data_IF_546819078243
#
_entry.id   IF_546819078243
#
_cell.length_a   1.000
_cell.length_b   1.000
_cell.length_c   1.000
_cell.angle_alpha   90.00
_cell.angle_beta   90.00
_cell.angle_gamma   90.00
#
_symmetry.space_group_name_H-M   'P 1'
#
loop_
_entity.id
_entity.type
_entity.pdbx_description
1 polymer ?
#
# COMPACT_ATOMS: atom_id res chain seq x y z
N UNK A 1 1.66 -6.92 5.64
CA UNK A 1 1.23 -5.36 5.89
C UNK A 1 1.75 -4.68 7.32
N UNK A 2 0.69 -5.42 8.22
CA UNK A 2 0.60 -4.68 9.46
C UNK A 2 2.06 -4.31 10.44
N UNK A 3 2.79 -5.49 10.43
CA UNK A 3 4.48 -5.66 11.08
C UNK A 3 5.23 -4.09 10.23
N UNK A 4 5.12 -4.43 8.49
CA UNK A 4 6.11 -3.52 8.13
C UNK A 4 5.25 -1.80 8.04
N UNK A 5 4.02 -1.98 8.41
CA UNK A 5 3.42 -0.49 8.65
C UNK A 5 4.13 -0.12 10.14
N UNK A 6 4.14 -0.84 10.86
CA UNK A 6 4.47 -0.24 12.20
C UNK A 6 6.38 -0.33 12.07
N UNK A 7 7.02 -0.55 11.34
CA UNK A 7 8.18 -0.30 10.96
C UNK A 7 7.95 0.98 10.39
N UNK A 8 6.98 1.13 9.23
CA UNK A 8 7.25 2.74 8.93
C UNK A 8 6.76 3.37 10.08
N UNK A 9 5.46 3.36 11.18
CA UNK A 9 5.55 4.72 11.74
C UNK A 9 6.67 4.48 12.93
N UNK A 10 7.75 3.89 13.02
CA UNK A 10 9.13 4.16 13.84
C UNK A 10 9.88 5.17 13.16
N UNK A 11 9.83 5.40 11.91
CA UNK A 11 10.41 6.34 11.58
C UNK A 11 10.62 7.73 12.03
N UNK A 12 11.18 8.44 11.53
CA UNK A 12 11.33 10.32 11.71
C UNK A 12 9.91 11.02 11.25
N UNK A 13 9.32 11.68 11.63
CA UNK A 13 8.23 12.67 11.16
C UNK A 13 8.39 13.12 9.50
N UNK A 14 9.82 13.70 9.50
CA UNK A 14 9.98 14.93 8.78
C UNK A 14 10.56 13.72 7.44
N UNK A 15 10.54 12.42 7.46
CA UNK A 15 10.73 11.16 6.42
C UNK A 15 10.12 11.52 5.50
N UNK A 16 10.05 11.87 3.92
CA UNK A 16 9.34 11.81 3.02
C UNK A 16 8.50 10.58 2.25
N UNK A 17 7.15 10.33 1.80
CA UNK A 17 7.08 9.37 1.62
C UNK A 17 6.32 9.62 -0.16
N UNK A 18 7.34 8.71 -1.12
CA UNK A 18 7.13 8.51 -1.90
C UNK A 18 6.69 7.25 -2.63
N UNK A 19 4.58 7.75 -2.66
CA UNK A 19 4.19 6.45 -3.10
C UNK A 19 4.19 5.55 -4.74
N UNK A 20 4.27 4.68 -4.74
CA UNK A 20 4.16 4.28 -6.18
C UNK A 20 2.80 3.98 -7.22
N UNK A 21 1.99 4.89 -6.13
CA UNK A 21 0.56 5.38 -6.94
C UNK A 21 -0.16 6.28 -6.23
N UNK A 22 -1.19 6.92 -6.90
CA UNK A 22 -2.02 8.07 -6.20
C UNK A 22 -2.87 7.60 -7.11
N UNK A 23 -4.24 8.67 -6.93
CA UNK A 23 -5.65 8.79 -7.04
C UNK A 23 -5.36 8.94 -8.99
N UNK A 24 -6.86 7.75 -9.23
CA UNK A 24 -6.82 7.70 -10.25
C UNK A 24 -6.40 5.91 -10.45
N UNK A 25 -5.24 5.61 -9.48
CA UNK A 25 -4.39 3.81 -9.62
C UNK A 25 -5.95 3.07 -9.13
N UNK A 26 -6.60 1.72 -9.70
CA UNK A 26 -6.76 1.00 -9.25
C UNK A 26 -6.55 -0.04 -8.43
N UNK A 27 -5.39 0.22 -7.94
CA UNK A 27 -4.02 -0.50 -7.21
C UNK A 27 -4.80 -0.21 -5.93
N UNK A 28 -5.74 0.59 -5.40
CA UNK A 28 -5.70 1.01 -3.88
C UNK A 28 -6.74 1.70 -3.69
N UNK A 29 -7.47 1.95 -2.43
CA UNK A 29 -8.84 3.09 -2.46
C UNK A 29 -8.03 3.90 -1.41
N UNK A 30 -9.01 5.40 -1.59
CA UNK A 30 -9.00 6.04 -1.20
C UNK A 30 -7.36 7.14 -0.99
N UNK A 31 -6.71 6.75 -1.95
CA UNK A 31 -5.48 7.35 -2.66
C UNK A 31 -5.45 8.64 -2.84
N UNK A 32 -4.63 9.55 -1.83
CA UNK A 32 -4.13 10.97 -2.34
C UNK A 32 -3.74 11.22 -3.69
N UNK A 33 -4.60 12.64 -4.27
CA UNK A 33 -3.82 12.96 -5.72
C UNK A 33 -2.49 13.80 -5.23
N UNK A 34 -2.24 14.04 -3.99
CA UNK A 34 -1.16 14.52 -3.97
C UNK A 34 -0.14 13.40 -4.11
N UNK A 35 1.35 13.94 -4.93
CA UNK A 35 2.03 12.28 -5.38
C UNK A 35 3.15 12.06 -4.21
N UNK A 36 3.31 12.79 -3.13
CA UNK A 36 4.21 12.68 -1.58
C UNK A 36 3.20 12.99 -0.69
N UNK A 37 4.04 12.15 0.41
CA UNK A 37 4.01 12.85 1.77
C UNK A 37 4.87 12.80 2.94
N UNK A 38 4.53 12.59 3.77
CA UNK A 38 5.88 12.36 5.10
C UNK A 38 5.16 11.35 5.74
N UNK A 39 5.85 10.86 6.81
CA UNK A 39 5.73 9.87 7.77
C UNK A 39 4.97 10.35 9.48
N UNK A 40 5.06 11.89 9.44
CA UNK A 40 4.09 12.43 9.87
C UNK A 40 2.85 12.94 9.41
N UNK A 41 3.03 13.15 8.59
CA UNK A 41 1.83 13.08 7.95
C UNK A 41 1.01 12.12 7.93
N UNK A 42 0.98 10.45 7.47
CA UNK A 42 1.10 9.67 7.48
C UNK A 42 0.09 9.01 8.84
N UNK A 43 0.95 9.14 9.82
CA UNK A 43 0.24 8.73 11.42
C UNK A 43 -0.69 9.40 11.87
N UNK A 44 -0.79 10.75 11.21
CA UNK A 44 -1.78 11.36 11.67
C UNK A 44 -3.32 11.46 11.07
N UNK A 45 -3.50 11.18 10.13
CA UNK A 45 -4.39 11.18 8.63
C UNK A 45 -4.47 9.61 8.20
N UNK A 46 -3.73 9.10 8.63
CA UNK A 46 -3.97 7.37 7.72
C UNK A 46 -4.37 6.45 8.50
N UNK A 47 -5.94 6.33 8.39
CA UNK A 47 -6.76 5.60 9.32
C UNK A 47 -5.73 3.95 9.43
N UNK A 48 -5.50 3.27 8.69
CA UNK A 48 -4.64 2.17 8.68
C UNK A 48 -3.21 2.21 9.87
N UNK A 49 -2.65 3.28 9.66
CA UNK A 49 -1.61 3.20 10.71
C UNK A 49 -1.86 3.58 12.21
N UNK A 50 -3.42 4.15 12.47
CA UNK A 50 -4.28 3.67 13.63
C UNK A 50 -4.57 2.76 14.59
N UNK A 51 -4.25 1.95 13.60
CA UNK A 51 -4.97 0.25 14.12
C UNK A 51 -4.03 -0.34 15.00
N UNK A 52 -3.51 -0.34 16.06
CA UNK A 52 -3.26 -1.42 16.87
C UNK A 52 -2.86 -2.32 17.28
N UNK A 53 -4.40 -3.28 17.10
CA UNK A 53 -4.35 -4.41 16.74
C UNK A 53 -4.74 -5.41 15.12
N UNK A 54 -3.84 -6.16 15.22
CA UNK A 54 -3.48 -6.90 14.67
C UNK A 54 -4.59 -7.66 13.44
N UNK A 55 -5.42 -8.07 14.28
CA UNK A 55 -6.97 -8.49 13.82
C UNK A 55 -7.89 -7.42 12.92
N UNK A 56 -7.85 -6.45 13.83
CA UNK A 56 -8.69 -5.47 13.28
C UNK A 56 -7.88 -4.72 12.11
N UNK A 57 -6.34 -4.82 12.05
CA UNK A 57 -6.10 -4.57 10.64
C UNK A 57 -6.45 -5.50 9.88
N UNK A 58 -6.80 -6.66 9.85
CA UNK A 58 -6.90 -7.49 8.56
C UNK A 58 -8.29 -7.25 8.24
N UNK A 59 -8.95 -7.01 9.27
CA UNK A 59 -10.19 -6.91 9.07
C UNK A 59 -10.23 -5.75 8.51
N UNK A 60 -10.02 -4.54 8.83
CA UNK A 60 -10.20 -3.06 8.10
C UNK A 60 -9.50 -3.46 6.29
N UNK A 61 -8.43 -4.00 6.14
CA UNK A 61 -7.89 -4.31 4.77
C UNK A 61 -8.82 -5.02 4.08
N UNK A 62 -9.08 -6.19 4.52
CA UNK A 62 -10.16 -6.60 3.68
C UNK A 62 -11.52 -6.52 3.37
N UNK A 63 -12.39 -5.22 4.05
CA UNK A 63 -14.03 -5.09 3.88
C UNK A 63 -14.04 -4.33 2.85
N UNK A 64 -12.89 -3.95 1.77
CA UNK A 64 -13.02 -3.07 0.55
C UNK A 64 -11.94 -2.71 -0.54
N UNK A 65 -11.64 -4.56 -0.60
CA UNK A 65 -10.71 -4.90 -1.83
C UNK A 65 -11.61 -4.84 -3.10
N UNK A 66 -10.86 -3.83 -4.18
CA UNK A 66 -11.36 -3.87 -4.96
C UNK A 66 -11.30 -5.01 -6.67
N UNK A 67 -11.51 -5.27 -7.23
CA UNK A 67 -11.61 -6.06 -8.16
C UNK A 67 -10.18 -6.07 -8.89
N UNK A 68 -9.26 -7.51 -9.16
CA UNK A 68 -8.11 -7.46 -9.82
C UNK A 68 -8.64 -6.98 -11.28
N UNK A 69 -7.46 -5.59 -12.01
CA UNK A 69 -7.50 -4.87 -12.81
C UNK A 69 -7.29 -6.27 -13.96
N UNK A 70 -7.61 -5.83 -15.29
CA UNK A 70 -8.04 -7.39 -16.04
C UNK A 70 -6.49 -8.05 -16.68
N UNK A 71 -5.49 -7.44 -16.86
CA UNK A 71 -3.87 -7.64 -16.70
C UNK A 71 -2.97 -8.07 -15.71
N UNK A 72 -3.52 -7.74 -14.40
CA UNK A 72 -2.80 -7.76 -13.16
C UNK A 72 -2.09 -9.23 -13.39
N UNK A 73 -2.91 -10.53 -14.12
CA UNK A 73 -2.06 -11.83 -13.78
C UNK A 73 -0.99 -12.01 -14.75
N UNK A 74 -1.23 -11.02 -15.54
CA UNK A 74 0.36 -10.99 -16.51
C UNK A 74 1.20 -9.87 -16.73
N UNK A 75 0.76 -9.06 -16.02
CA UNK A 75 1.78 -8.39 -15.53
C UNK A 75 2.43 -8.96 -14.41
N UNK A 76 1.50 -9.37 -13.54
CA UNK A 76 2.34 -10.09 -12.14
C UNK A 76 3.72 -11.54 -12.74
N UNK A 77 3.19 -12.00 -14.13
CA UNK A 77 3.90 -12.92 -14.51
C UNK A 77 5.34 -12.47 -15.34
N UNK A 78 5.39 -11.33 -15.77
CA UNK A 78 5.87 -10.87 -16.91
C UNK A 78 7.28 -10.16 -15.55
N UNK A 79 6.67 -9.36 -14.89
CA UNK A 79 7.62 -8.60 -13.96
C UNK A 79 8.10 -9.99 -12.68
N UNK A 80 7.86 -10.67 -12.89
CA UNK A 80 8.74 -12.09 -12.15
C UNK A 80 9.49 -12.55 -12.66
N UNK A 81 10.49 -13.61 -11.86
CA UNK A 81 11.57 -14.26 -12.74
C UNK A 81 10.81 -15.75 -13.22
N UNK A 82 9.69 -16.05 -13.18
CA UNK A 82 9.12 -16.74 -13.64
C UNK A 82 8.76 -16.96 -15.17
N UNK A 83 8.90 -15.78 -15.44
CA UNK A 83 9.24 -15.48 -17.04
C UNK A 83 9.70 -15.87 -17.84
N UNK A 84 11.45 -15.74 -16.97
CA UNK A 84 12.80 -15.62 -17.78
C UNK A 84 12.87 -17.48 -17.46
N UNK A 85 12.32 -18.02 -16.95
CA UNK A 85 12.36 -19.67 -16.48
C UNK A 85 11.68 -20.29 -17.67
N UNK A 86 10.77 -20.08 -18.26
CA UNK A 86 10.26 -20.56 -19.47
C UNK A 86 10.41 -20.43 -20.97
N UNK A 87 11.60 -19.51 -20.84
CA UNK A 87 12.67 -19.24 -22.44
C UNK A 87 13.56 -20.00 -21.91
#
# INVERSE_FOLDING_TARGET
LFRSAGRLKALPDHVEVLPGAYAGSVCGRRLSGKPWSTIGFEKRHNEALRIEDEAAFIRFMLAEIPPAPPEAAALRAANSVLAAAAA
#
